data_IF_770868277403
#
_entry.id   IF_770868277403
#
_cell.length_a   1.000
_cell.length_b   1.000
_cell.length_c   1.000
_cell.angle_alpha   90.00
_cell.angle_beta   90.00
_cell.angle_gamma   90.00
#
_symmetry.space_group_name_H-M   'P 1'
#
loop_
_entity.id
_entity.type
_entity.pdbx_description
1 polymer ?
#
# COMPACT_ATOMS: atom_id res chain seq x y z
N UNK A 1 4.83 10.19 -28.40
CA UNK A 1 4.26 11.83 -28.28
C UNK A 1 3.75 11.91 -26.43
N UNK A 2 3.88 10.29 -25.85
CA UNK A 2 3.92 10.38 -24.36
C UNK A 2 4.69 10.58 -23.53
N UNK A 3 5.70 11.07 -23.55
CA UNK A 3 7.04 11.21 -23.13
C UNK A 3 7.11 11.92 -22.14
N UNK A 4 6.28 13.42 -22.33
CA UNK A 4 7.01 14.85 -21.93
C UNK A 4 5.69 15.63 -20.75
N UNK A 5 4.23 15.18 -20.92
CA UNK A 5 3.38 15.26 -20.12
C UNK A 5 3.10 14.51 -18.59
N UNK A 6 3.74 13.25 -18.51
CA UNK A 6 3.89 12.61 -17.20
C UNK A 6 4.75 13.27 -16.45
N UNK A 7 5.88 14.13 -16.57
CA UNK A 7 6.68 14.60 -15.81
C UNK A 7 6.28 15.77 -15.28
N UNK A 8 4.83 16.43 -15.65
CA UNK A 8 3.99 17.26 -15.26
C UNK A 8 3.45 17.72 -13.94
N UNK A 9 3.03 16.61 -13.19
CA UNK A 9 2.39 16.26 -12.20
C UNK A 9 3.43 15.27 -10.95
N UNK A 10 3.44 15.77 -9.94
CA UNK A 10 4.17 14.61 -8.99
C UNK A 10 3.30 13.81 -8.13
N UNK A 11 2.85 13.13 -9.07
CA UNK A 11 1.28 12.07 -8.70
C UNK A 11 2.16 10.88 -8.41
N UNK A 12 1.59 10.33 -7.20
CA UNK A 12 2.08 9.54 -6.86
C UNK A 12 0.80 8.23 -6.97
N UNK A 13 1.24 7.50 -7.69
CA UNK A 13 0.50 6.04 -7.94
C UNK A 13 0.20 5.36 -6.87
N UNK A 14 -1.08 5.13 -6.41
CA UNK A 14 -1.48 3.71 -5.02
C UNK A 14 -1.37 2.40 -6.19
N UNK A 15 -0.78 1.46 -6.14
CA UNK A 15 -1.43 0.47 -7.00
C UNK A 15 -1.33 -0.78 -6.25
N UNK A 16 -2.13 -1.99 -6.03
CA UNK A 16 -2.47 -2.83 -5.70
C UNK A 16 -2.51 -4.37 -6.94
N UNK A 17 -2.69 -4.96 -6.30
CA UNK A 17 -3.03 -6.66 -6.92
C UNK A 17 -4.82 -6.61 -7.24
N UNK A 18 -4.75 -7.09 -7.99
CA UNK A 18 -6.15 -7.92 -8.30
C UNK A 18 -6.45 -9.75 -7.61
N UNK A 19 -7.69 -10.23 -7.71
CA UNK A 19 -7.66 -11.77 -7.54
C UNK A 19 -6.40 -12.18 -8.24
N UNK A 20 -6.16 -12.26 -10.09
CA UNK A 20 -5.82 -13.16 -10.38
C UNK A 20 -3.61 -12.45 -10.12
N UNK A 21 -3.61 -11.62 -9.61
CA UNK A 21 -2.33 -11.22 -9.03
C UNK A 21 -1.71 -10.04 -10.19
N UNK A 22 -2.99 -9.63 -10.91
CA UNK A 22 -2.53 -8.19 -11.90
C UNK A 22 -2.20 -7.29 -11.42
N UNK A 23 -1.60 -6.09 -11.55
CA UNK A 23 -1.54 -5.04 -11.14
C UNK A 23 -2.62 -3.74 -11.23
N UNK A 24 -3.33 -3.16 -10.43
CA UNK A 24 -4.48 -2.57 -10.47
C UNK A 24 -4.28 -1.22 -10.10
N UNK A 25 -4.73 -0.16 -10.61
CA UNK A 25 -4.08 0.85 -10.16
C UNK A 25 -5.74 1.15 -9.30
N UNK A 26 -5.31 1.68 -7.70
CA UNK A 26 -6.47 2.13 -7.14
C UNK A 26 -6.68 3.64 -7.02
N UNK A 27 -5.50 4.22 -7.52
CA UNK A 27 -5.49 5.98 -7.73
C UNK A 27 -4.66 6.85 -7.72
N UNK A 28 -4.23 7.99 -7.29
CA UNK A 28 -3.38 9.04 -7.20
C UNK A 28 -3.42 9.96 -6.54
N UNK A 29 -2.00 10.02 -5.46
CA UNK A 29 -2.15 11.14 -4.96
C UNK A 29 -1.34 12.03 -5.33
N UNK A 30 -1.09 13.75 -5.02
CA UNK A 30 0.41 14.64 -5.31
C UNK A 30 1.16 14.75 -4.18
N UNK A 31 0.99 13.96 -3.12
CA UNK A 31 2.17 13.87 -1.94
C UNK A 31 2.17 12.70 -1.51
N UNK A 32 3.46 12.26 -0.71
CA UNK A 32 3.49 11.07 -0.03
C UNK A 32 3.39 11.10 1.08
N UNK A 33 2.99 12.13 1.84
CA UNK A 33 1.71 12.14 3.03
C UNK A 33 0.62 11.57 2.63
N UNK A 34 -0.70 12.45 1.52
CA UNK A 34 -1.79 12.28 1.11
C UNK A 34 -1.76 10.65 0.58
N UNK A 35 -0.25 10.10 -0.23
CA UNK A 35 -0.51 8.18 -0.58
C UNK A 35 -0.70 7.68 0.91
N UNK A 36 0.20 8.68 1.94
CA UNK A 36 0.08 7.11 3.02
C UNK A 36 -1.75 7.47 3.67
N UNK A 37 -1.90 8.81 3.59
CA UNK A 37 -3.00 8.68 4.29
C UNK A 37 -4.30 8.12 3.28
N UNK A 38 -4.06 7.86 2.61
CA UNK A 38 -4.99 7.01 1.98
C UNK A 38 -4.64 5.45 1.78
N UNK A 39 -3.62 5.36 2.23
CA UNK A 39 -3.39 3.21 2.06
C UNK A 39 -3.90 3.39 3.41
N UNK A 40 -3.34 4.08 4.89
CA UNK A 40 -4.25 4.17 5.90
C UNK A 40 -6.20 3.81 5.91
N UNK A 41 -6.66 4.53 4.80
CA UNK A 41 -7.70 4.68 4.71
C UNK A 41 -8.17 3.30 4.02
N UNK A 42 -7.34 3.12 3.22
CA UNK A 42 -7.76 1.60 2.82
C UNK A 42 -7.81 0.86 3.85
N UNK A 43 -7.05 1.00 4.98
CA UNK A 43 -6.42 -0.09 5.46
C UNK A 43 -7.43 -0.31 6.87
N UNK A 44 -8.11 1.08 6.96
CA UNK A 44 -9.14 1.18 8.08
C UNK A 44 -10.73 0.18 7.29
N UNK A 45 -10.94 0.44 6.02
CA UNK A 45 -11.93 -0.05 5.38
C UNK A 45 -11.73 -1.61 5.60
N UNK A 46 -10.65 -1.89 4.87
CA UNK A 46 -10.85 -3.26 5.08
C UNK A 46 -10.77 -4.02 6.69
N UNK A 47 -10.55 -3.70 7.40
CA UNK A 47 -10.28 -3.94 8.60
C UNK A 47 -11.51 -3.59 9.25
N UNK A 48 -12.32 -2.82 8.81
CA UNK A 48 -14.45 -2.60 9.18
C UNK A 48 -15.24 -3.30 8.63
N UNK A 49 -14.22 -3.71 6.95
CA UNK A 49 -14.85 -5.21 6.62
C UNK A 49 -14.59 -6.40 6.71
N UNK A 50 -13.32 -6.68 6.75
CA UNK A 50 -13.04 -8.03 6.86
C UNK A 50 -12.42 -8.43 8.15
N UNK A 51 -12.19 -7.92 9.10
CA UNK A 51 -10.95 -7.72 10.07
C UNK A 51 -9.52 -8.30 9.68
N UNK A 52 -8.92 -7.24 9.99
CA UNK A 52 -7.44 -7.64 9.36
C UNK A 52 -6.25 -8.44 10.53
N UNK A 53 -6.22 -9.88 10.62
CA UNK A 53 -5.33 -10.47 11.09
C UNK A 53 -4.42 -10.25 11.35
N UNK A 54 -3.58 -9.75 10.25
CA UNK A 54 -1.94 -9.44 10.31
C UNK A 54 -1.18 -9.04 9.39
N UNK A 55 -0.96 -7.84 9.38
CA UNK A 55 -0.40 -7.57 7.90
C UNK A 55 1.26 -7.11 8.07
N UNK A 56 1.86 -6.60 7.03
CA UNK A 56 3.11 -6.36 6.89
C UNK A 56 3.66 -5.78 6.48
N UNK A 57 4.88 -4.98 6.39
CA UNK A 57 5.26 -3.76 5.22
C UNK A 57 6.49 -3.89 4.33
N UNK A 58 6.67 -4.02 3.26
CA UNK A 58 7.73 -3.97 2.30
C UNK A 58 8.05 -2.73 2.16
N UNK A 59 9.69 -2.21 1.63
CA UNK A 59 9.82 -1.39 0.99
C UNK A 59 11.21 -1.48 0.25
N UNK A 60 11.30 -0.15 -1.08
CA UNK A 60 12.20 -0.42 -1.71
C UNK A 60 13.37 0.75 -0.85
N UNK A 61 14.50 0.38 -0.95
CA UNK A 61 15.18 1.61 -0.15
C UNK A 61 14.51 3.01 0.72
N UNK A 62 13.09 2.29 1.49
CA UNK A 62 12.85 3.36 2.38
C UNK A 62 12.27 3.04 3.46
N UNK A 63 13.58 2.83 4.29
CA UNK A 63 12.98 2.12 5.75
C UNK A 63 12.36 3.32 6.69
N UNK A 64 12.84 4.85 6.32
CA UNK A 64 12.26 5.60 7.18
C UNK A 64 11.07 5.75 7.15
N UNK A 65 10.67 5.70 5.70
CA UNK A 65 8.87 5.80 5.58
C UNK A 65 8.34 4.72 5.82
N UNK A 66 8.67 3.68 5.71
CA UNK A 66 8.31 2.15 6.29
C UNK A 66 7.75 2.25 8.25
N UNK A 67 8.54 2.82 8.53
CA UNK A 67 8.67 3.17 10.04
C UNK A 67 7.52 4.09 10.07
N UNK A 68 7.18 4.90 9.64
CA UNK A 68 5.95 5.66 9.46
C UNK A 68 4.58 5.19 9.23
N UNK A 69 4.80 4.53 8.30
CA UNK A 69 3.60 3.56 7.99
C UNK A 69 3.16 2.46 9.50
N UNK A 70 4.41 1.66 10.01
CA UNK A 70 4.41 0.97 11.22
C UNK A 70 4.01 1.91 12.58
N UNK A 71 4.00 3.07 12.94
CA UNK A 71 3.35 4.19 13.45
C UNK A 71 2.07 4.25 13.76
N UNK A 72 1.72 4.47 12.42
CA UNK A 72 -0.04 4.90 12.15
C UNK A 72 -0.73 3.61 11.87
N UNK A 73 -0.41 2.59 11.61
CA UNK A 73 -0.95 1.02 11.33
C UNK A 73 -0.81 0.50 12.96
N UNK A 74 0.43 0.35 13.55
CA UNK A 74 -0.30 0.39 14.86
C UNK A 74 -1.00 0.66 15.71
N UNK A 75 -1.26 1.91 15.70
CA UNK A 75 -2.31 2.79 16.05
C UNK A 75 -3.63 2.61 15.64
N UNK A 76 -3.33 2.10 14.34
CA UNK A 76 -5.41 2.05 13.39
C UNK A 76 -5.37 0.47 13.80
N UNK A 77 -4.68 -0.72 14.11
CA UNK A 77 -5.33 -1.73 13.71
C UNK A 77 -4.66 -2.34 15.29
N UNK A 78 -4.15 -1.68 16.16
CA UNK A 78 -4.15 -2.30 17.92
C UNK A 78 -2.71 -3.43 18.18
N UNK A 79 -2.18 -3.53 16.69
CA UNK A 79 -0.60 -4.50 16.73
C UNK A 79 -0.02 -4.23 15.76
N UNK A 80 1.42 -4.72 16.16
CA UNK A 80 2.74 -4.44 15.36
C UNK A 80 2.45 -4.88 14.29
N UNK A 81 3.29 -4.80 12.99
CA UNK A 81 3.07 -5.64 11.83
C UNK A 81 4.52 -7.16 11.91
N UNK A 82 4.03 -7.94 11.32
CA UNK A 82 4.68 -8.89 11.62
C UNK A 82 5.86 -8.88 11.08
N UNK A 83 6.29 -8.32 10.26
CA UNK A 83 7.63 -7.72 9.44
C UNK A 83 7.68 -6.61 8.85
N UNK A 84 8.81 -6.03 8.85
CA UNK A 84 9.07 -4.95 7.76
C UNK A 84 10.51 -5.34 7.18
N UNK A 85 10.23 -5.18 5.80
CA UNK A 85 11.80 -5.94 5.05
C UNK A 85 11.46 -5.21 4.04
N UNK A 86 13.27 -4.45 3.70
CA UNK A 86 12.98 -4.41 2.13
C UNK A 86 12.94 -5.20 0.68
N UNK A 87 12.24 -5.01 -0.09
CA UNK A 87 12.27 -5.63 -1.41
C UNK A 87 13.35 -6.02 -1.91
N UNK A 88 13.44 -7.32 -2.60
CA UNK A 88 14.53 -7.46 -3.29
C UNK A 88 14.64 -6.36 -4.79
N UNK A 89 16.08 -6.73 -5.42
CA UNK A 89 16.43 -5.51 -6.73
C UNK A 89 15.25 -5.60 -7.28
N UNK A 90 15.11 -6.86 -7.87
CA UNK A 90 13.61 -7.19 -9.12
C UNK A 90 12.54 -6.21 -9.11
N UNK A 91 12.02 -6.53 -7.53
CA UNK A 91 10.87 -5.59 -6.87
C UNK A 91 10.55 -4.10 -7.48
N UNK A 92 12.33 -3.83 -6.96
CA UNK A 92 12.88 -2.68 -6.72
C UNK A 92 12.83 -1.59 -8.43
N UNK A 93 13.17 -2.43 -9.52
CA UNK A 93 13.50 -2.13 -10.78
C UNK A 93 12.13 -1.45 -11.08
N UNK A 94 11.04 -2.54 -10.53
CA UNK A 94 9.44 -1.98 -11.02
C UNK A 94 8.90 -1.07 -10.89
N UNK A 95 9.06 -0.99 -9.29
CA UNK A 95 8.30 -0.24 -8.21
C UNK A 95 8.74 1.32 -7.87
N UNK A 96 10.12 1.07 -8.24
CA UNK A 96 11.28 2.62 -8.02
C UNK A 96 11.62 2.40 -6.48
N UNK A 97 12.96 3.37 -6.11
CA UNK A 97 13.11 3.43 -5.13
C UNK A 97 12.62 4.13 -4.30
N UNK A 98 12.45 4.21 -3.39
CA UNK A 98 11.37 4.86 -2.27
C UNK A 98 10.13 4.38 -2.17
N UNK A 99 9.65 3.46 -2.57
CA UNK A 99 8.33 2.65 -2.70
C UNK A 99 8.04 1.88 -1.32
N UNK A 100 7.01 1.99 -0.79
CA UNK A 100 6.45 1.23 0.32
C UNK A 100 5.20 0.64 0.01
N UNK A 101 5.01 -0.79 0.04
CA UNK A 101 3.97 -1.49 0.34
C UNK A 101 3.37 -1.97 1.87
N UNK A 102 2.04 -1.80 2.06
CA UNK A 102 1.29 -2.44 3.10
C UNK A 102 0.28 -3.92 2.52
N UNK A 103 0.65 -4.85 3.18
CA UNK A 103 0.12 -6.43 2.87
C UNK A 103 -0.56 -6.42 3.79
N UNK A 104 -2.30 -6.61 3.43
CA UNK A 104 -2.91 -7.12 4.84
C UNK A 104 -3.82 -8.55 4.33
N UNK A 105 -3.90 -9.14 5.45
CA UNK A 105 -4.74 -10.64 5.53
C UNK A 105 -5.89 -10.57 6.74
N UNK A 106 -6.96 -10.92 6.01
CA UNK A 106 -8.16 -10.63 6.35
C UNK A 106 -8.78 -11.69 6.91
N UNK A 107 -10.09 -11.65 7.94
CA UNK A 107 -10.19 -13.40 8.08
C UNK A 107 -11.33 -13.29 7.21
N UNK A 108 -12.26 -12.90 6.26
CA UNK A 108 -13.06 -13.12 5.33
C UNK A 108 -12.01 -12.31 4.16
N UNK A 109 -12.40 -13.24 2.79
CA UNK A 109 -11.50 -12.81 1.71
C UNK A 109 -12.25 -11.55 1.01
N UNK A 110 -10.83 -11.40 1.01
CA UNK A 110 -11.16 -9.71 0.54
C UNK A 110 -11.51 -9.63 -1.37
N UNK A 111 -11.94 -10.77 -2.11
CA UNK A 111 -12.74 -10.30 -3.26
C UNK A 111 -13.83 -10.89 -2.84
N UNK A 112 -14.25 -10.29 -1.94
CA UNK A 112 -15.71 -10.99 -1.70
C UNK A 112 -16.50 -9.92 -2.08
N UNK A 113 -17.45 -9.59 -3.19
CA UNK A 113 -18.10 -8.34 -3.21
C UNK A 113 -18.78 -7.25 -1.77
N UNK A 114 -19.11 -8.09 -1.11
CA UNK A 114 -19.07 -6.73 0.01
C UNK A 114 -17.51 -6.40 0.71
N UNK A 115 -16.48 -7.07 0.27
CA UNK A 115 -15.69 -6.41 1.09
C UNK A 115 -15.06 -5.51 0.41
N UNK A 116 -14.94 -5.73 -1.26
CA UNK A 116 -13.79 -4.70 -2.25
C UNK A 116 -14.31 -3.47 -1.60
N UNK A 117 -13.33 -2.54 -2.04
CA UNK A 117 -13.02 -1.96 -1.94
C UNK A 117 -12.45 -0.96 -3.19
N UNK A 118 -13.50 0.17 -3.37
CA UNK A 118 -13.74 1.08 -4.29
C UNK A 118 -12.63 1.77 -4.79
#
# INVERSE_FOLDING_TARGET
VLGLVGKAFNLKPIVSVDREGNSKLYGKAFSKLGNMKKILGFVEELNKKCHVVSYNITHAHAHKTAKAYEDSLTKLLGKKPEYIMEVSPVVGISAGVGAVSVSVLCERDTWSPDVQIK
#
